data_IF_866748255580
#
_entry.id   IF_866748255580
#
_cell.length_a   1.000
_cell.length_b   1.000
_cell.length_c   1.000
_cell.angle_alpha   90.00
_cell.angle_beta   90.00
_cell.angle_gamma   90.00
#
_symmetry.space_group_name_H-M   'P 1'
#
loop_
_entity.id
_entity.type
_entity.pdbx_description
1 polymer ?
#
# COMPACT_ATOMS: atom_id res chain seq x y z
N UNK A 1 -7.96 7.81 19.78
CA UNK A 1 -6.02 7.63 18.77
C UNK A 1 -6.59 6.95 17.93
N UNK A 2 -6.15 7.32 16.69
CA UNK A 2 -5.84 5.71 15.76
C UNK A 2 -4.65 5.64 15.93
N UNK A 3 -4.17 4.06 16.75
CA UNK A 3 -3.61 3.22 17.26
C UNK A 3 -2.96 1.85 15.96
N UNK A 4 -3.54 1.99 14.70
CA UNK A 4 -2.95 0.67 13.98
C UNK A 4 -2.23 1.15 13.14
N UNK A 5 -1.28 -0.03 12.73
CA UNK A 5 -0.41 0.24 12.13
C UNK A 5 -0.45 -0.66 10.34
N UNK A 6 0.04 0.04 9.18
CA UNK A 6 0.03 -0.96 8.26
C UNK A 6 1.36 -1.00 7.77
N UNK A 7 2.03 -1.70 7.03
CA UNK A 7 2.99 -1.64 6.19
C UNK A 7 3.09 -1.59 4.95
N UNK A 8 3.46 -0.53 3.88
CA UNK A 8 3.80 -0.59 2.68
C UNK A 8 4.23 -1.05 1.86
N UNK A 9 4.18 -1.94 1.00
CA UNK A 9 5.87 -2.32 -0.08
C UNK A 9 5.21 -1.60 -1.20
N UNK A 10 6.39 -0.99 -1.95
CA UNK A 10 6.48 -0.15 -3.24
C UNK A 10 7.46 -0.54 -4.08
N UNK A 11 6.78 -1.09 -5.52
CA UNK A 11 7.73 -1.70 -6.51
C UNK A 11 8.26 -0.65 -6.76
N UNK A 12 9.93 -0.53 -7.09
CA UNK A 12 10.67 0.42 -8.21
C UNK A 12 11.58 -0.11 -8.62
N UNK A 13 11.89 -0.20 -10.04
CA UNK A 13 12.74 -0.42 -11.03
C UNK A 13 13.82 0.50 -11.39
N UNK A 14 14.87 -0.11 -11.10
CA UNK A 14 15.87 0.48 -10.61
C UNK A 14 16.88 0.66 -12.51
N UNK A 15 17.37 1.80 -12.34
CA UNK A 15 18.47 1.74 -13.27
C UNK A 15 18.94 1.25 -14.68
N UNK A 16 19.34 -0.24 -14.16
CA UNK A 16 19.94 -1.57 -14.10
C UNK A 16 18.87 -2.64 -14.67
N UNK A 17 17.57 -1.99 -14.46
CA UNK A 17 16.35 -2.63 -15.02
C UNK A 17 15.62 -4.11 -13.39
N UNK A 18 16.57 -3.77 -13.03
CA UNK A 18 15.90 -5.04 -11.46
C UNK A 18 14.87 -4.61 -10.92
N UNK A 19 14.61 -4.95 -10.47
CA UNK A 19 13.05 -4.37 -9.23
C UNK A 19 13.70 -4.74 -8.40
N UNK A 20 13.38 -3.35 -7.29
CA UNK A 20 13.74 -3.64 -5.89
C UNK A 20 12.26 -3.26 -5.39
N UNK A 21 12.18 -3.72 -3.63
CA UNK A 21 10.76 -3.62 -3.12
C UNK A 21 10.84 -2.77 -1.93
N UNK A 22 10.21 -1.33 -1.99
CA UNK A 22 10.69 -0.46 -0.55
C UNK A 22 9.85 -0.39 0.61
N UNK A 23 10.31 -1.01 1.59
CA UNK A 23 9.04 -1.33 3.01
C UNK A 23 8.93 0.36 3.80
N UNK A 24 7.44 0.02 3.83
CA UNK A 24 7.38 1.78 4.90
C UNK A 24 6.60 1.33 5.73
N UNK A 25 6.95 1.40 7.45
CA UNK A 25 5.83 1.06 8.36
C UNK A 25 5.21 2.39 8.65
N UNK A 26 3.96 2.32 8.46
CA UNK A 26 2.96 3.53 8.75
C UNK A 26 2.59 3.57 9.84
N UNK A 27 2.54 3.76 11.49
CA UNK A 27 1.96 4.20 12.31
C UNK A 27 0.93 5.07 12.49
N UNK A 28 0.01 5.05 13.20
CA UNK A 28 -1.41 6.02 13.45
C UNK A 28 -2.34 6.09 12.51
N UNK A 29 -2.51 4.78 11.43
CA UNK A 29 -3.47 4.83 11.15
C UNK A 29 -4.65 4.10 11.63
N UNK A 30 -5.65 4.18 10.45
CA UNK A 30 -7.16 3.63 10.80
C UNK A 30 -7.06 2.25 9.52
N UNK A 31 -7.40 1.13 9.97
CA UNK A 31 -7.64 0.41 8.40
C UNK A 31 -8.84 -0.65 8.95
N UNK A 32 -9.73 -1.07 8.16
CA UNK A 32 -11.33 -1.98 7.82
C UNK A 32 -10.96 -2.95 6.99
N UNK A 33 -11.30 -3.94 7.37
CA UNK A 33 -10.84 -5.19 6.84
C UNK A 33 -12.75 -5.39 5.86
N UNK A 34 -13.22 -5.87 4.94
CA UNK A 34 -13.98 -6.34 4.48
C UNK A 34 -14.26 -7.22 3.01
N UNK A 35 -15.69 -7.10 2.68
CA UNK A 35 -15.65 -8.32 1.91
C UNK A 35 -16.76 -7.38 0.71
N UNK A 36 -16.69 -7.33 -0.71
CA UNK A 36 -17.37 -6.57 -1.33
C UNK A 36 -18.30 -8.15 -1.97
N UNK A 37 -19.53 -7.86 -2.11
CA UNK A 37 -20.26 -9.23 -2.91
C UNK A 37 -20.92 -8.84 -4.25
N UNK A 38 -20.59 -9.27 -4.98
CA UNK A 38 -20.91 -8.85 -6.90
C UNK A 38 -21.13 -10.18 -7.15
N UNK A 39 -22.09 -9.77 -8.36
CA UNK A 39 -23.00 -10.82 -9.05
C UNK A 39 -22.23 -11.01 -10.57
N UNK A 40 -21.79 -12.17 -10.36
CA UNK A 40 -21.45 -12.48 -11.93
C UNK A 40 -22.23 -12.26 -13.16
N UNK A 41 -21.35 -11.64 -14.29
CA UNK A 41 -22.73 -11.82 -15.34
C UNK A 41 -23.06 -13.57 -15.84
N UNK A 42 -22.78 -14.82 -15.61
CA UNK A 42 -23.69 -15.99 -14.62
C UNK A 42 -24.14 -16.40 -14.10
N UNK A 43 -24.57 -15.49 -13.15
CA UNK A 43 -25.00 -15.42 -11.76
C UNK A 43 -24.52 -15.90 -10.67
N UNK A 44 -23.24 -16.35 -10.79
CA UNK A 44 -21.86 -16.48 -9.39
C UNK A 44 -22.30 -15.34 -8.64
N UNK A 45 -21.85 -15.25 -7.26
CA UNK A 45 -21.77 -14.76 -6.15
C UNK A 45 -20.07 -14.77 -5.84
N UNK A 46 -19.34 -13.48 -6.51
CA UNK A 46 -18.40 -13.30 -5.95
C UNK A 46 -18.02 -12.46 -4.92
N UNK A 47 -17.20 -13.13 -3.64
CA UNK A 47 -16.80 -12.35 -2.72
C UNK A 47 -15.24 -11.70 -2.94
N UNK A 48 -15.17 -10.52 -3.39
CA UNK A 48 -13.69 -9.72 -3.36
C UNK A 48 -13.51 -8.87 -1.31
N UNK A 49 -12.20 -9.83 -1.08
CA UNK A 49 -11.38 -8.81 -0.46
C UNK A 49 -10.88 -8.02 -0.54
N UNK A 50 -11.41 -6.80 0.35
CA UNK A 50 -11.19 -5.24 0.91
C UNK A 50 -10.44 -5.20 1.95
N UNK A 51 -9.02 -4.64 2.11
CA UNK A 51 -8.53 -3.81 3.13
C UNK A 51 -8.52 -2.30 2.52
N UNK A 52 -9.69 -1.45 3.62
CA UNK A 52 -9.66 -0.37 3.06
C UNK A 52 -8.58 0.69 4.56
N UNK A 53 -7.79 0.99 4.13
CA UNK A 53 -6.92 2.26 4.80
C UNK A 53 -6.79 3.62 4.92
N UNK A 54 -7.42 4.29 5.72
CA UNK A 54 -7.21 5.70 6.23
C UNK A 54 -6.03 6.18 6.98
N UNK A 55 -4.85 6.94 6.02
CA UNK A 55 -3.65 7.31 6.56
C UNK A 55 -3.76 8.62 7.00
N UNK A 56 -3.82 9.21 8.06
CA UNK A 56 -3.51 11.30 8.11
C UNK A 56 -2.44 11.08 7.73
N UNK A 57 -2.29 12.21 7.46
CA UNK A 57 -0.86 13.29 7.24
C UNK A 57 -0.14 13.23 8.01
N UNK A 58 -0.50 13.08 9.30
CA UNK A 58 0.16 12.92 10.99
C UNK A 58 0.94 11.91 10.84
N UNK A 59 0.48 11.14 10.50
CA UNK A 59 0.85 9.58 10.67
C UNK A 59 2.28 9.72 10.51
N UNK A 60 3.23 8.41 11.15
CA UNK A 60 4.58 8.53 11.86
C UNK A 60 5.42 7.22 10.58
N UNK A 61 5.83 7.72 9.61
CA UNK A 61 6.14 7.22 7.96
C UNK A 61 7.55 6.68 7.88
N UNK A 62 8.00 6.19 9.39
CA UNK A 62 9.47 5.99 9.72
C UNK A 62 10.35 7.17 9.07
N UNK A 63 9.77 8.74 8.95
CA UNK A 63 10.85 9.86 8.44
C UNK A 63 10.54 9.58 7.25
N UNK A 64 9.68 8.48 6.28
CA UNK A 64 9.76 9.46 4.70
C UNK A 64 8.75 9.91 4.51
N UNK A 65 9.27 10.61 3.34
CA UNK A 65 8.04 11.63 2.50
C UNK A 65 7.20 10.86 1.60
N UNK A 66 6.16 11.58 1.53
CA UNK A 66 5.08 10.51 0.66
C UNK A 66 5.19 11.49 -0.24
N UNK A 67 5.16 10.85 -1.66
CA UNK A 67 5.09 11.41 -3.15
C UNK A 67 4.22 10.56 -4.16
N UNK A 68 3.57 11.55 -4.95
CA UNK A 68 2.69 10.69 -5.99
C UNK A 68 3.32 9.53 -6.76
N UNK A 69 2.45 8.56 -7.49
CA UNK A 69 3.34 7.57 -7.85
C UNK A 69 4.13 7.81 -9.17
N UNK A 70 3.84 9.20 -9.78
CA UNK A 70 4.54 9.60 -11.24
C UNK A 70 6.02 10.03 -10.48
N UNK A 71 5.83 10.67 -10.15
CA UNK A 71 7.40 11.28 -9.32
C UNK A 71 7.76 10.09 -8.90
N UNK A 72 7.41 8.92 -8.02
CA UNK A 72 8.24 7.82 -7.31
C UNK A 72 8.73 6.81 -8.19
N UNK A 73 8.00 6.73 -9.49
CA UNK A 73 8.82 6.10 -10.47
C UNK A 73 10.17 6.77 -11.03
N UNK A 74 9.86 7.96 -11.15
CA UNK A 74 11.32 8.68 -11.37
C UNK A 74 12.46 9.24 -10.40
N UNK A 75 12.27 8.28 -9.29
CA UNK A 75 13.50 8.56 -8.62
C UNK A 75 14.68 8.16 -8.95
N UNK A 76 15.79 8.45 -9.06
CA UNK A 76 17.14 8.01 -8.75
C UNK A 76 17.24 6.86 -7.38
N UNK A 77 17.50 5.41 -7.60
CA UNK A 77 17.51 4.33 -7.03
C UNK A 77 18.05 4.64 -5.49
N UNK A 78 19.22 6.06 -5.16
CA UNK A 78 19.82 6.48 -4.24
C UNK A 78 18.76 7.59 -2.91
N UNK A 79 17.82 7.80 -3.92
CA UNK A 79 17.01 8.37 -3.16
C UNK A 79 15.53 7.88 -2.74
N UNK A 80 15.17 6.36 -3.55
CA UNK A 80 13.72 5.79 -3.48
C UNK A 80 13.57 5.61 -1.98
N UNK A 81 14.55 5.33 -1.41
CA UNK A 81 14.07 4.45 0.76
C UNK A 81 13.67 6.16 1.32
N UNK A 82 14.01 7.33 0.49
CA UNK A 82 13.37 8.25 1.70
C UNK A 82 11.93 8.56 1.26
N UNK A 83 10.93 8.07 0.39
CA UNK A 83 10.08 7.95 -0.03
C UNK A 83 9.35 6.94 0.45
N UNK A 84 7.84 7.40 0.11
CA UNK A 84 6.77 6.44 -0.34
C UNK A 84 5.65 6.65 -1.14
N UNK A 85 5.30 5.72 -1.56
CA UNK A 85 3.71 6.23 -2.67
C UNK A 85 2.37 5.21 -2.62
N UNK A 86 1.43 5.71 -2.84
CA UNK A 86 0.24 4.66 -3.34
C UNK A 86 0.16 4.26 -4.48
N UNK A 87 0.44 3.16 -5.46
CA UNK A 87 0.41 3.61 -6.77
C UNK A 87 -0.86 2.64 -7.07
N UNK A 88 -1.99 3.14 -7.16
CA UNK A 88 -3.23 2.11 -7.88
C UNK A 88 -3.29 1.82 -9.31
N UNK A 89 -2.31 2.19 -9.92
CA UNK A 89 -2.16 2.29 -11.33
C UNK A 89 -1.36 0.56 -12.07
N UNK A 90 -0.61 0.47 -11.27
CA UNK A 90 0.23 -0.67 -11.56
C UNK A 90 -0.31 -2.14 -10.90
N UNK A 91 -0.70 -2.37 -10.27
CA UNK A 91 -1.48 -3.14 -9.55
C UNK A 91 -0.35 -4.22 -8.56
N UNK A 92 0.65 -3.53 -8.46
CA UNK A 92 1.61 -3.78 -8.48
C UNK A 92 1.98 -3.84 -6.36
N UNK A 93 2.06 -2.54 -6.00
CA UNK A 93 2.34 -2.09 -4.84
C UNK A 93 1.29 -2.90 -3.98
N UNK A 94 1.94 -3.02 -2.60
CA UNK A 94 0.93 -3.62 -1.82
C UNK A 94 0.64 -3.33 -0.72
N UNK A 95 0.01 -3.41 0.43
CA UNK A 95 -0.64 -3.02 1.95
C UNK A 95 -0.98 -4.33 2.51
N UNK A 96 0.00 -4.60 3.80
CA UNK A 96 -0.51 -5.50 4.84
C UNK A 96 -0.90 -4.44 5.70
N UNK A 97 -2.01 -5.14 6.51
CA UNK A 97 -2.47 -4.91 7.83
C UNK A 97 -1.54 -4.97 9.16
N UNK A 98 -1.21 -4.21 9.83
CA UNK A 98 -0.28 -4.42 11.34
C UNK A 98 1.27 -4.36 10.70
N UNK A 99 1.84 -3.85 11.48
CA UNK A 99 3.72 -3.66 10.91
C UNK A 99 4.57 -5.47 10.98
N UNK A 100 5.13 -5.22 9.45
CA UNK A 100 5.46 -6.35 9.01
C UNK A 100 6.94 -6.63 8.84
N UNK A 101 8.02 -7.33 9.34
CA UNK A 101 9.38 -6.98 9.65
C UNK A 101 10.33 -7.45 8.20
N UNK A 102 9.13 -8.45 7.44
CA UNK A 102 9.22 -9.14 6.31
C UNK A 102 10.16 -8.10 5.15
N UNK A 103 10.86 -8.30 4.32
CA UNK A 103 11.73 -7.74 3.34
C UNK A 103 11.72 -8.69 2.28
N UNK A 104 10.97 -7.95 1.00
CA UNK A 104 11.11 -8.68 -0.33
C UNK A 104 12.10 -9.14 -1.15
N UNK A 105 13.04 -10.39 -0.80
CA UNK A 105 14.12 -10.55 -1.29
C UNK A 105 13.79 -11.67 -2.64
N UNK A 106 15.19 -12.03 -3.21
CA UNK A 106 14.93 -13.22 -4.39
C UNK A 106 14.30 -14.53 -4.06
N UNK A 107 14.70 -14.85 -2.49
CA UNK A 107 14.18 -16.22 -2.02
C UNK A 107 12.67 -15.71 -0.87
N UNK A 108 12.48 -14.66 -0.73
CA UNK A 108 11.23 -14.06 -0.35
C UNK A 108 10.09 -13.67 -0.99
N UNK A 109 9.66 -13.82 -2.09
CA UNK A 109 8.71 -12.65 -3.21
C UNK A 109 7.30 -12.70 -1.96
N UNK A 110 6.93 -10.93 -3.37
CA UNK A 110 5.65 -10.39 -2.73
C UNK A 110 5.06 -11.37 -3.06
N UNK A 111 4.47 -12.13 -3.64
CA UNK A 111 3.62 -13.38 -3.57
C UNK A 111 3.76 -14.05 -2.64
N UNK A 112 4.66 -14.74 -1.67
CA UNK A 112 5.19 -14.91 -0.49
C UNK A 112 4.09 -14.02 0.61
N UNK A 113 4.60 -12.74 0.49
CA UNK A 113 3.84 -12.02 1.46
C UNK A 113 2.58 -11.89 1.72
N UNK A 114 2.08 -11.90 0.06
CA UNK A 114 0.71 -12.15 -0.09
C UNK A 114 -0.09 -13.77 0.71
N UNK A 115 0.84 -14.49 0.87
CA UNK A 115 -0.18 -15.86 0.82
C UNK A 115 0.52 -16.19 2.49
N UNK A 116 1.34 -15.39 3.16
CA UNK A 116 1.68 -15.22 4.63
C UNK A 116 0.88 -14.32 5.38
N UNK A 117 0.02 -13.17 4.99
CA UNK A 117 -0.62 -12.76 5.57
C UNK A 117 -2.07 -12.31 4.65
N UNK A 118 -2.90 -12.66 5.92
CA UNK A 118 -4.49 -12.61 5.19
C UNK A 118 -4.74 -11.38 5.23
N UNK A 119 -4.52 -10.75 5.98
CA UNK A 119 -4.90 -9.34 6.06
C UNK A 119 -4.02 -8.31 5.29
N UNK A 120 -3.88 -8.55 3.81
CA UNK A 120 -2.93 -7.90 2.80
C UNK A 120 -3.53 -7.75 1.62
N UNK A 121 -3.34 -7.00 0.40
CA UNK A 121 -3.48 -6.97 -0.64
C UNK A 121 -3.27 -5.79 -1.42
N UNK A 122 -3.17 -5.60 -2.89
CA UNK A 122 -2.70 -4.51 -3.80
C UNK A 122 -3.82 -3.73 -4.08
N UNK A 123 -3.10 -2.72 -4.53
CA UNK A 123 -3.54 -0.98 -4.08
C UNK A 123 -4.05 -0.95 -5.66
N UNK A 124 -5.58 -1.09 -4.84
CA UNK A 124 -6.22 -1.27 -6.21
C UNK A 124 -7.36 0.41 -6.52
N UNK A 125 -7.10 1.37 -5.35
CA UNK A 125 -7.80 2.70 -5.20
C UNK A 125 -6.94 3.32 -4.41
N UNK A 126 -6.83 4.71 -4.76
CA UNK A 126 -5.96 6.27 -3.92
C UNK A 126 -7.42 7.40 -4.03
N UNK A 127 -8.14 7.49 -2.69
CA UNK A 127 -8.29 9.06 -2.61
C UNK A 127 -7.36 10.15 -2.01
N UNK A 128 -7.06 10.79 -2.85
CA UNK A 128 -6.14 11.70 -2.06
C UNK A 128 -7.06 12.99 -1.42
N UNK A 129 -7.44 13.06 -0.07
CA UNK A 129 -7.77 14.12 0.48
C UNK A 129 -7.11 15.17 1.59
N UNK A 130 -6.41 15.03 0.70
CA UNK A 130 -5.01 15.78 1.54
C UNK A 130 -5.66 17.62 1.22
N UNK A 131 -5.95 17.88 0.09
CA UNK A 131 -6.59 19.45 0.13
C UNK A 131 -7.81 19.95 0.68
N UNK A 132 -8.46 19.03 1.73
CA UNK A 132 -9.72 19.14 2.05
C UNK A 132 -9.26 20.27 3.38
N UNK A 133 -10.45 20.64 4.31
CA UNK A 133 -10.15 21.37 5.08
C UNK A 133 -10.75 20.92 6.34
N UNK A 134 -10.32 19.39 6.21
CA UNK A 134 -11.55 18.69 7.37
C UNK A 134 -10.04 17.09 7.35
N UNK A 135 -10.22 16.96 8.42
CA UNK A 135 -8.94 15.68 8.74
C UNK A 135 -8.21 15.17 7.19
N UNK A 136 -7.09 15.24 6.69
CA UNK A 136 -6.23 15.64 5.65
C UNK A 136 -6.01 13.94 5.85
N UNK A 137 -6.37 13.35 5.21
CA UNK A 137 -5.53 11.92 4.71
C UNK A 137 -5.88 11.61 3.20
N UNK A 138 -5.13 10.52 3.55
CA UNK A 138 -4.80 9.11 2.14
C UNK A 138 -5.88 8.25 2.47
N UNK A 139 -6.97 7.75 1.62
CA UNK A 139 -8.01 6.30 1.45
C UNK A 139 -7.66 6.21 0.59
N UNK A 140 -6.94 4.70 0.92
CA UNK A 140 -6.14 3.55 0.04
C UNK A 140 -7.19 2.06 0.20
N UNK A 141 -7.84 1.58 -0.57
CA UNK A 141 -8.72 0.36 -0.80
C UNK A 141 -7.17 -0.37 -1.38
N UNK A 142 -7.38 -1.75 -0.73
CA UNK A 142 -6.33 -3.01 -1.38
C UNK A 142 -7.48 -4.12 -1.42
N UNK A 143 -7.16 -5.06 -2.92
CA UNK A 143 -7.82 -6.50 -3.29
C UNK A 143 -6.70 -7.50 -3.06
#
# INVERSE_FOLDING_TARGET
>A
MNDKTITVYNAHKNADKTETWNRTVIRGCEYKYSADKTVSGSGSIVFTQLLTTVIPVEADTEGKQYIDAVSYEKLPDDEVEKYFTFNPRNNHDMIVAGECEKEITKDYKITDLKNDTQKSGTIASLADNTEGALLKHWKVVCK
#
